data_IF_275679128299
#
_entry.id   IF_275679128299
#
_cell.length_a   1.000
_cell.length_b   1.000
_cell.length_c   1.000
_cell.angle_alpha   90.00
_cell.angle_beta   90.00
_cell.angle_gamma   90.00
#
_symmetry.space_group_name_H-M   'P 1'
#
loop_
_entity.id
_entity.type
_entity.pdbx_description
1 polymer ?
#
# COMPACT_ATOMS: atom_id res chain seq x y z
N UNK A 1 24.65 73.32 -3.19
CA UNK A 1 24.28 72.45 -2.13
C UNK A 1 23.48 71.24 -2.28
N UNK A 2 23.61 69.82 -2.26
CA UNK A 2 23.15 68.68 -3.20
C UNK A 2 21.70 68.56 -1.99
N UNK A 3 20.78 68.18 -2.20
CA UNK A 3 19.97 66.91 -1.47
C UNK A 3 19.03 66.46 -2.42
N UNK A 4 19.23 65.45 -3.17
CA UNK A 4 18.57 64.09 -3.47
C UNK A 4 16.41 64.40 -3.68
N UNK A 5 16.31 64.31 -4.79
CA UNK A 5 14.80 63.87 -5.11
C UNK A 5 15.06 62.59 -4.84
N UNK A 6 14.56 62.12 -4.05
CA UNK A 6 14.18 60.51 -3.72
C UNK A 6 12.47 60.29 -4.62
N UNK A 7 12.75 59.86 -5.62
CA UNK A 7 11.58 59.76 -6.37
C UNK A 7 11.23 58.13 -5.83
N UNK A 8 9.64 58.79 -4.96
CA UNK A 8 8.94 57.29 -4.28
C UNK A 8 8.43 56.65 -5.24
N UNK A 9 8.57 55.26 -5.70
CA UNK A 9 8.07 54.67 -6.91
C UNK A 9 6.92 54.43 -6.76
N UNK A 10 6.18 54.77 -7.16
CA UNK A 10 4.74 54.66 -6.26
C UNK A 10 4.09 53.25 -7.12
N UNK A 11 4.25 52.24 -6.69
CA UNK A 11 4.21 51.14 -7.25
C UNK A 11 2.32 51.56 -7.03
N UNK A 12 1.62 50.69 -8.24
CA UNK A 12 0.25 51.25 -8.77
C UNK A 12 -0.45 50.40 -8.10
N UNK A 13 -1.89 50.55 -8.25
CA UNK A 13 -2.76 50.12 -7.04
C UNK A 13 -2.76 48.35 -7.72
N UNK A 14 -2.67 48.51 -8.96
CA UNK A 14 -2.60 46.69 -9.43
C UNK A 14 -1.73 45.58 -9.08
N UNK A 15 -0.34 46.67 -9.25
CA UNK A 15 0.85 46.21 -8.54
C UNK A 15 0.96 45.90 -7.48
N UNK A 16 0.17 46.12 -6.35
CA UNK A 16 -0.19 46.49 -4.90
C UNK A 16 -0.65 44.72 -4.62
N UNK A 17 -1.91 45.18 -5.70
CA UNK A 17 -3.28 44.03 -5.88
C UNK A 17 -2.02 42.90 -6.06
N UNK A 18 -1.64 42.76 -6.88
CA UNK A 18 -1.20 41.97 -7.86
C UNK A 18 0.18 41.05 -6.38
N UNK A 19 0.54 41.86 -5.95
CA UNK A 19 1.67 41.51 -4.78
C UNK A 19 1.06 40.76 -3.24
N UNK A 20 0.22 41.27 -3.00
CA UNK A 20 -1.05 40.90 -2.10
C UNK A 20 -1.70 39.56 -2.33
N UNK A 21 -2.06 39.22 -3.44
CA UNK A 21 -2.64 38.18 -4.20
C UNK A 21 -1.32 36.96 -4.68
N UNK A 22 -0.12 37.10 -4.97
CA UNK A 22 0.70 36.36 -4.86
C UNK A 22 1.12 36.03 -3.16
N UNK A 23 1.64 36.88 -2.81
CA UNK A 23 1.73 36.48 -1.25
C UNK A 23 0.64 35.50 -0.31
N UNK A 24 -0.36 35.82 -1.20
CA UNK A 24 -1.79 34.92 -0.51
C UNK A 24 -1.79 33.46 -1.18
N UNK A 25 -1.11 33.24 -2.43
CA UNK A 25 -0.97 31.98 -3.04
C UNK A 25 0.17 31.39 -2.76
N UNK A 26 1.14 32.24 -1.56
CA UNK A 26 2.79 31.73 -1.57
C UNK A 26 2.38 31.32 0.13
N UNK A 27 1.43 31.65 0.59
CA UNK A 27 1.38 31.61 1.93
C UNK A 27 -0.18 30.27 1.79
N UNK A 28 -0.42 30.08 0.56
CA UNK A 28 -1.53 29.01 0.65
C UNK A 28 -0.67 27.58 0.23
N UNK A 29 0.29 27.85 -0.97
CA UNK A 29 1.31 26.90 -0.99
C UNK A 29 1.71 26.20 0.57
N UNK A 30 2.44 27.11 0.66
CA UNK A 30 3.24 26.76 2.27
C UNK A 30 2.57 25.89 3.19
N UNK A 31 1.01 26.16 3.56
CA UNK A 31 0.65 25.69 4.56
C UNK A 31 -0.02 24.68 3.66
N UNK A 32 -0.15 24.00 2.46
CA UNK A 32 -0.28 23.15 2.19
C UNK A 32 0.90 21.74 2.22
N UNK A 33 1.68 22.66 1.70
CA UNK A 33 2.90 21.95 1.96
C UNK A 33 3.45 20.99 3.50
N UNK A 34 2.79 22.01 4.40
CA UNK A 34 2.99 21.56 6.02
C UNK A 34 1.63 20.56 5.96
N UNK A 35 0.55 20.61 5.30
CA UNK A 35 -0.47 19.70 5.83
C UNK A 35 -0.16 18.37 5.02
N UNK A 36 0.32 18.47 4.01
CA UNK A 36 0.77 16.88 3.26
C UNK A 36 2.38 16.57 3.99
N UNK A 37 3.14 17.34 4.58
CA UNK A 37 3.97 16.93 5.28
C UNK A 37 3.57 16.27 6.63
N UNK A 38 2.34 16.70 7.29
CA UNK A 38 1.81 16.22 8.43
C UNK A 38 0.92 15.02 8.36
N UNK A 39 0.58 15.15 7.57
CA UNK A 39 -0.01 13.98 7.31
C UNK A 39 1.02 12.66 6.53
N UNK A 40 1.81 12.90 6.28
CA UNK A 40 2.83 12.42 5.95
C UNK A 40 3.35 11.55 7.44
N UNK A 41 3.75 12.45 7.62
CA UNK A 41 4.56 12.26 9.08
C UNK A 41 3.14 11.49 10.44
N UNK A 42 2.42 11.63 10.07
CA UNK A 42 1.18 10.91 11.03
C UNK A 42 1.23 9.69 10.55
N UNK A 43 0.74 9.50 9.08
CA UNK A 43 0.53 7.97 8.48
C UNK A 43 1.95 6.77 8.98
N UNK A 44 3.21 7.76 8.59
CA UNK A 44 4.31 6.89 9.49
C UNK A 44 4.84 6.40 10.42
N UNK A 45 4.18 7.65 11.46
CA UNK A 45 4.54 7.32 12.46
C UNK A 45 2.97 6.09 13.36
N UNK A 46 2.12 5.70 12.65
CA UNK A 46 1.25 4.87 12.78
C UNK A 46 1.83 3.57 12.10
N UNK A 47 1.96 3.55 10.76
CA UNK A 47 2.42 2.21 9.98
C UNK A 47 3.58 1.50 10.13
N UNK A 48 5.16 2.37 10.69
CA UNK A 48 6.11 2.01 11.31
C UNK A 48 5.94 0.77 12.35
N UNK A 49 5.14 0.95 13.55
CA UNK A 49 4.46 0.58 14.63
C UNK A 49 4.89 -1.08 14.76
N UNK A 50 4.58 -1.75 13.37
CA UNK A 50 4.33 -3.24 13.05
C UNK A 50 4.98 -4.02 12.27
N UNK A 51 6.17 -2.93 11.77
CA UNK A 51 7.42 -3.95 10.53
C UNK A 51 8.39 -4.78 12.04
N UNK A 52 8.45 -6.07 11.33
CA UNK A 52 9.77 -7.14 11.61
C UNK A 52 9.96 -7.69 10.85
N UNK A 53 11.15 -8.01 11.24
CA UNK A 53 11.90 -9.37 10.73
C UNK A 53 11.05 -10.75 10.51
N UNK A 54 11.72 -11.42 9.62
CA UNK A 54 10.86 -13.15 9.89
C UNK A 54 10.93 -13.83 10.75
N UNK A 55 12.14 -13.43 11.49
CA UNK A 55 13.09 -14.55 12.87
C UNK A 55 12.27 -13.90 13.70
N UNK A 56 11.45 -12.72 14.03
CA UNK A 56 10.97 -11.82 14.82
C UNK A 56 8.97 -12.28 15.04
N UNK A 57 8.61 -13.15 13.88
CA UNK A 57 7.51 -13.31 13.75
C UNK A 57 7.13 -15.00 14.87
N UNK A 58 6.67 -15.09 15.95
CA UNK A 58 6.38 -15.68 17.03
C UNK A 58 5.32 -16.89 16.34
N UNK A 59 5.77 -18.05 16.42
CA UNK A 59 5.30 -19.20 15.85
C UNK A 59 3.91 -19.58 16.65
N UNK A 60 4.11 -19.06 18.01
CA UNK A 60 3.09 -18.83 19.13
C UNK A 60 1.75 -17.84 18.50
N UNK A 61 2.13 -17.02 18.36
CA UNK A 61 1.02 -16.14 17.15
C UNK A 61 0.49 -16.94 16.26
N UNK A 62 -0.78 -17.48 16.11
CA UNK A 62 -1.47 -17.76 14.64
C UNK A 62 -1.85 -16.30 14.06
N UNK A 63 -1.44 -16.75 12.89
CA UNK A 63 -2.37 -15.62 12.36
C UNK A 63 -2.94 -16.53 11.20
N UNK A 64 -3.92 -15.41 10.78
CA UNK A 64 -5.11 -16.28 9.79
C UNK A 64 -4.47 -16.50 8.24
N UNK A 65 -3.65 -15.62 8.06
CA UNK A 65 -2.76 -15.62 6.67
C UNK A 65 -1.98 -14.86 6.79
N UNK A 66 -0.74 -14.94 5.44
CA UNK A 66 -0.12 -14.63 4.50
C UNK A 66 -0.59 -13.26 3.85
N UNK A 67 -0.64 -11.84 3.70
CA UNK A 67 -1.11 -11.10 2.67
C UNK A 67 -0.12 -10.40 1.57
N UNK A 68 -0.29 -10.97 0.28
CA UNK A 68 0.51 -10.49 -0.73
C UNK A 68 0.04 -9.71 -1.94
N UNK A 69 0.24 -8.50 -1.40
CA UNK A 69 -0.18 -6.99 -2.79
C UNK A 69 0.23 -7.78 -4.22
N UNK A 70 -0.47 -7.74 -4.94
CA UNK A 70 -0.19 -7.38 -6.36
C UNK A 70 1.20 -6.47 -6.61
N UNK A 71 1.81 -6.76 -7.52
CA UNK A 71 2.58 -5.50 -8.56
C UNK A 71 2.56 -5.69 -9.82
N UNK A 72 4.11 -5.81 -10.72
CA UNK A 72 3.85 -5.89 -12.44
C UNK A 72 4.08 -7.47 -12.51
N UNK A 73 3.33 -7.74 -13.48
CA UNK A 73 3.42 -9.07 -14.22
C UNK A 73 3.38 -8.62 -15.55
N UNK A 74 4.38 -9.50 -16.46
CA UNK A 74 5.26 -8.81 -17.64
C UNK A 74 4.02 -9.59 -18.69
N UNK A 75 3.85 -9.33 -19.73
CA UNK A 75 3.30 -9.97 -20.77
C UNK A 75 3.76 -11.24 -21.46
N UNK A 76 4.72 -11.60 -20.97
CA UNK A 76 5.32 -12.89 -21.09
C UNK A 76 4.74 -13.97 -20.19
N UNK A 77 3.85 -13.81 -19.04
CA UNK A 77 3.22 -14.07 -18.17
C UNK A 77 4.50 -14.58 -16.62
N UNK A 78 4.90 -13.48 -16.88
CA UNK A 78 6.21 -14.03 -15.51
C UNK A 78 6.14 -12.53 -14.84
N UNK A 79 6.01 -12.55 -13.51
CA UNK A 79 6.55 -11.97 -12.17
C UNK A 79 7.41 -10.82 -11.97
N UNK A 80 7.26 -9.37 -12.20
CA UNK A 80 8.06 -8.60 -11.94
C UNK A 80 8.91 -9.16 -11.02
N UNK A 81 10.51 -7.96 -10.89
CA UNK A 81 11.38 -8.71 -9.50
C UNK A 81 10.29 -8.04 -8.04
N UNK A 82 10.39 -7.28 -8.16
CA UNK A 82 9.05 -6.96 -7.27
C UNK A 82 8.21 -7.72 -6.80
N UNK A 83 7.38 -8.76 -7.62
CA UNK A 83 6.51 -9.21 -7.05
C UNK A 83 7.12 -11.14 -7.16
N UNK A 84 8.19 -10.87 -7.57
CA UNK A 84 8.87 -11.84 -6.90
C UNK A 84 9.34 -11.99 -5.79
N UNK A 85 10.21 -11.22 -5.49
CA UNK A 85 10.96 -10.83 -4.01
C UNK A 85 9.19 -11.07 -3.38
N UNK A 86 8.41 -10.21 -3.08
CA UNK A 86 7.25 -10.73 -2.18
C UNK A 86 6.90 -12.33 -2.18
N UNK A 87 6.44 -12.76 -3.25
CA UNK A 87 5.96 -13.83 -3.14
C UNK A 87 7.57 -15.14 -2.53
N UNK A 88 8.49 -14.64 -3.02
CA UNK A 88 9.20 -15.57 -2.40
C UNK A 88 9.50 -15.25 -0.54
N UNK A 89 9.14 -13.89 -0.22
CA UNK A 89 8.95 -13.73 1.27
C UNK A 89 7.55 -14.41 1.75
N UNK A 90 6.79 -14.75 1.27
CA UNK A 90 5.18 -15.05 1.15
C UNK A 90 5.89 -17.18 1.15
N UNK A 91 6.35 -17.21 0.47
CA UNK A 91 7.25 -19.19 0.87
C UNK A 91 7.57 -18.81 2.08
N UNK A 92 8.58 -17.97 2.61
CA UNK A 92 9.48 -18.09 3.92
C UNK A 92 8.94 -17.95 4.77
N UNK A 93 7.32 -17.22 4.66
CA UNK A 93 6.71 -16.85 6.07
C UNK A 93 5.59 -18.09 6.18
N UNK A 94 5.59 -18.62 5.08
CA UNK A 94 4.85 -20.01 5.31
C UNK A 94 5.01 -21.08 5.79
N UNK A 95 6.19 -21.60 5.30
CA UNK A 95 7.46 -22.67 5.53
C UNK A 95 7.81 -22.16 7.34
N UNK A 96 7.94 -21.28 7.60
CA UNK A 96 8.01 -20.64 9.24
C UNK A 96 6.96 -20.94 9.95
N UNK A 97 5.85 -21.32 9.21
CA UNK A 97 4.72 -22.22 9.86
C UNK A 97 3.85 -21.36 11.33
N UNK A 98 3.74 -20.12 10.87
CA UNK A 98 2.99 -19.06 11.82
C UNK A 98 2.27 -18.77 11.09
N UNK A 99 1.81 -19.57 9.76
CA UNK A 99 0.13 -19.83 9.42
C UNK A 99 0.47 -20.56 8.22
N UNK A 100 -0.52 -21.67 7.67
CA UNK A 100 -0.75 -22.29 6.84
C UNK A 100 -1.48 -21.79 5.51
N UNK A 101 -1.98 -20.76 5.47
CA UNK A 101 -2.76 -20.00 4.34
C UNK A 101 -2.14 -18.68 3.77
N UNK A 102 -2.19 -18.03 2.33
CA UNK A 102 -1.70 -17.31 1.95
C UNK A 102 -2.96 -16.77 0.94
N UNK A 103 -3.43 -15.39 1.26
CA UNK A 103 -3.98 -14.58 0.02
C UNK A 103 -3.33 -13.93 -0.81
N UNK A 104 -3.43 -14.04 -1.76
CA UNK A 104 -2.91 -12.97 -3.20
C UNK A 104 -4.14 -12.44 -3.72
N UNK A 105 -3.41 -10.77 -3.50
CA UNK A 105 -4.63 -9.69 -3.70
C UNK A 105 -4.09 -8.90 -4.83
N UNK A 106 -4.92 -8.82 -6.40
CA UNK A 106 -4.39 -8.07 -7.11
C UNK A 106 -5.68 -7.72 -7.97
N UNK A 107 -5.10 -6.84 -9.06
CA UNK A 107 -5.97 -6.53 -10.56
C UNK A 107 -6.46 -7.53 -11.35
N UNK A 108 -7.63 -7.80 -11.63
CA UNK A 108 -7.94 -8.55 -12.33
C UNK A 108 -9.04 -8.15 -13.67
N UNK A 109 -9.28 -6.85 -13.20
CA UNK A 109 -10.42 -5.66 -14.18
C UNK A 109 -9.87 -5.57 -15.49
N UNK A 110 -9.13 -6.37 -16.53
CA UNK A 110 -8.94 -6.52 -17.87
C UNK A 110 -9.20 -8.34 -18.13
N UNK A 111 -9.64 -8.79 -18.41
CA UNK A 111 -10.26 -9.87 -19.02
C UNK A 111 -8.84 -10.54 -19.58
N UNK A 112 -7.39 -10.20 -20.26
CA UNK A 112 -6.19 -10.09 -20.61
C UNK A 112 -5.71 -10.25 -19.33
N UNK A 113 -5.50 -9.91 -18.23
CA UNK A 113 -4.22 -9.64 -17.21
C UNK A 113 -4.95 -10.11 -15.91
N UNK A 114 -4.48 -11.77 -15.68
CA UNK A 114 -4.79 -12.27 -14.50
C UNK A 114 -3.23 -12.32 -13.63
N UNK A 115 -3.24 -11.40 -13.00
CA UNK A 115 -2.21 -11.35 -12.18
C UNK A 115 -2.18 -12.19 -11.12
N UNK A 116 -3.31 -12.22 -10.27
CA UNK A 116 -3.31 -13.42 -8.97
C UNK A 116 -3.29 -14.89 -10.22
N UNK A 117 -3.74 -15.22 -10.58
CA UNK A 117 -3.04 -16.34 -11.35
C UNK A 117 -2.05 -16.65 -11.60
N UNK A 118 -0.91 -15.61 -11.98
CA UNK A 118 0.56 -16.16 -11.89
C UNK A 118 1.08 -16.14 -10.67
N UNK A 119 0.29 -15.54 -9.51
CA UNK A 119 0.84 -15.43 -8.13
C UNK A 119 -0.02 -16.54 -7.79
N UNK A 120 -0.74 -16.98 -7.93
CA UNK A 120 -0.98 -18.83 -7.65
C UNK A 120 0.06 -19.40 -7.99
N UNK A 121 0.14 -19.96 -9.31
CA UNK A 121 1.07 -20.54 -10.02
C UNK A 121 2.07 -20.59 -9.12
N UNK A 122 2.70 -19.73 -9.22
CA UNK A 122 4.13 -19.29 -8.74
C UNK A 122 4.11 -20.01 -7.49
N UNK A 123 3.21 -19.90 -6.63
CA UNK A 123 3.41 -20.40 -4.83
C UNK A 123 3.02 -21.84 -5.23
N UNK A 124 2.16 -22.38 -5.66
CA UNK A 124 2.18 -24.04 -6.42
C UNK A 124 3.48 -24.43 -7.01
N UNK A 125 4.22 -23.63 -7.76
CA UNK A 125 5.30 -24.32 -8.21
C UNK A 125 6.62 -24.29 -7.18
N UNK A 126 6.19 -23.84 -6.50
CA UNK A 126 7.77 -23.75 -4.78
C UNK A 126 6.50 -24.84 -3.59
N UNK A 127 5.61 -25.30 -4.55
CA UNK A 127 5.15 -26.79 -3.38
C UNK A 127 4.22 -26.25 -2.52
N UNK A 128 3.45 -25.11 -2.49
CA UNK A 128 2.34 -24.71 -1.88
C UNK A 128 1.00 -25.32 -2.16
N UNK A 129 0.09 -26.68 -0.92
CA UNK A 129 -0.94 -26.51 -1.76
C UNK A 129 -2.04 -26.10 -2.14
N UNK A 130 -2.50 -26.27 -3.34
CA UNK A 130 -3.49 -25.05 -3.70
C UNK A 130 -4.76 -24.61 -3.13
N UNK A 131 -5.27 -25.63 -1.91
CA UNK A 131 -5.94 -25.24 -0.78
C UNK A 131 -5.83 -24.50 -0.07
N UNK A 132 -4.23 -24.15 -0.16
CA UNK A 132 -3.84 -23.15 0.86
C UNK A 132 -3.74 -21.65 0.40
N UNK A 133 -3.91 -21.29 -0.90
CA UNK A 133 -3.39 -19.98 -1.72
C UNK A 133 -5.32 -19.56 -2.21
N UNK A 134 -5.15 -18.75 -1.45
CA UNK A 134 -6.70 -17.85 -2.19
C UNK A 134 -6.43 -16.68 -2.82
N UNK A 135 -6.99 -16.37 -3.69
CA UNK A 135 -6.92 -15.21 -4.87
C UNK A 135 -7.87 -13.94 -4.37
N UNK A 136 -7.74 -12.87 -4.21
CA UNK A 136 -8.59 -11.88 -4.77
C UNK A 136 -8.22 -11.08 -5.66
N UNK A 137 -9.51 -11.15 -6.68
CA UNK A 137 -9.26 -10.80 -7.84
C UNK A 137 -9.76 -9.20 -8.03
N UNK A 138 -10.20 -8.34 -6.73
CA UNK A 138 -10.76 -7.32 -6.92
C UNK A 138 -9.61 -5.86 -6.19
N UNK A 139 -8.77 -6.43 -6.39
CA UNK A 139 -7.45 -5.74 -5.07
C UNK A 139 -6.69 -4.79 -5.91
N UNK A 140 -7.83 -3.89 -6.18
CA UNK A 140 -7.43 -2.57 -7.09
C UNK A 140 -6.25 -1.85 -6.84
N UNK A 141 -6.37 -1.67 -5.39
CA UNK A 141 -5.31 -0.97 -4.84
C UNK A 141 -4.89 -1.65 -3.12
N UNK A 142 -3.95 -0.78 -2.11
CA UNK A 142 -4.02 -1.24 -1.01
C UNK A 142 -5.12 -1.20 -0.04
N UNK A 143 -5.99 -0.44 -0.48
CA UNK A 143 -7.01 -0.04 0.54
C UNK A 143 -8.34 -0.87 0.54
N UNK A 144 -8.11 -1.44 -1.34
CA UNK A 144 -9.39 -2.24 -2.00
C UNK A 144 -8.67 -3.65 -0.75
N UNK A 145 -7.56 -4.21 -1.15
CA UNK A 145 -6.92 -5.44 -0.84
C UNK A 145 -7.27 -5.86 0.93
N UNK A 146 -6.75 -4.54 1.65
CA UNK A 146 -6.94 -4.90 3.02
C UNK A 146 -8.43 -5.12 3.40
N UNK A 147 -9.20 -4.23 2.71
CA UNK A 147 -10.65 -3.97 3.14
C UNK A 147 -11.37 -5.25 3.03
N UNK A 148 -10.93 -6.00 1.71
CA UNK A 148 -11.70 -6.69 1.27
C UNK A 148 -11.12 -8.13 2.08
N UNK A 149 -9.44 -8.25 2.71
CA UNK A 149 -8.88 -9.37 3.41
C UNK A 149 -9.83 -9.19 4.69
N UNK A 150 -10.40 -8.33 5.32
CA UNK A 150 -11.20 -7.77 6.69
C UNK A 150 -12.67 -8.78 6.21
N UNK A 151 -13.26 -7.93 5.50
CA UNK A 151 -14.55 -8.01 4.94
C UNK A 151 -15.09 -9.29 4.27
N UNK A 152 -14.40 -9.92 3.27
CA UNK A 152 -14.89 -10.73 1.97
C UNK A 152 -13.88 -12.23 2.75
N UNK A 153 -12.32 -11.69 2.79
CA UNK A 153 -11.97 -13.19 3.50
C UNK A 153 -11.99 -13.33 4.91
N UNK A 154 -12.35 -12.96 5.51
CA UNK A 154 -12.61 -12.98 7.14
C UNK A 154 -11.57 -12.80 8.00
N UNK A 155 -10.49 -12.02 7.56
CA UNK A 155 -8.51 -12.13 8.18
C UNK A 155 -9.31 -10.83 9.31
N UNK A 156 -8.47 -11.54 10.16
CA UNK A 156 -8.56 -10.42 11.62
C UNK A 156 -7.16 -10.04 12.12
N UNK A 157 -6.33 -11.32 11.76
CA UNK A 157 -4.79 -10.97 12.13
C UNK A 157 -4.19 -11.76 10.89
N UNK A 158 -3.22 -11.09 10.25
CA UNK A 158 -2.21 -11.52 9.11
C UNK A 158 -1.23 -10.70 9.24
N UNK A 159 0.01 -11.43 8.55
CA UNK A 159 1.31 -10.75 7.86
C UNK A 159 1.28 -10.44 6.53
N UNK A 160 1.21 -9.32 6.20
CA UNK A 160 1.51 -8.33 5.13
C UNK A 160 3.05 -8.81 4.44
N UNK A 161 3.37 -8.76 3.55
CA UNK A 161 4.74 -9.04 3.04
C UNK A 161 4.51 -8.26 1.57
N UNK A 162 5.49 -7.02 1.66
CA UNK A 162 5.84 -6.28 0.29
C UNK A 162 7.31 -5.32 0.98
N UNK A 163 7.72 -4.69 -0.44
CA UNK A 163 8.40 -3.47 -0.05
C UNK A 163 8.94 -2.61 0.82
N UNK A 164 9.76 -2.14 1.67
CA UNK A 164 9.57 -1.46 2.98
C UNK A 164 8.94 -0.25 2.67
N UNK A 165 8.96 0.69 1.51
CA UNK A 165 8.81 1.82 1.01
C UNK A 165 6.84 1.89 0.77
N UNK A 166 6.16 0.26 0.40
CA UNK A 166 5.17 0.61 0.88
C UNK A 166 4.31 -0.56 1.93
N UNK A 167 5.21 -0.95 2.83
CA UNK A 167 4.73 -1.38 4.16
C UNK A 167 3.98 -0.41 5.27
N UNK A 168 4.45 0.72 5.33
CA UNK A 168 4.17 2.03 5.90
C UNK A 168 2.53 2.23 5.31
N UNK A 169 1.96 2.29 4.33
CA UNK A 169 0.97 2.29 3.97
C UNK A 169 -0.10 1.72 4.14
N UNK A 170 0.31 0.07 3.73
CA UNK A 170 -0.36 -0.97 4.04
C UNK A 170 -0.52 -1.01 5.90
N UNK A 171 0.39 -0.86 6.66
CA UNK A 171 0.02 -1.16 8.12
C UNK A 171 -1.09 -0.04 8.97
N UNK A 172 -0.73 1.07 8.08
CA UNK A 172 -1.70 1.92 8.43
C UNK A 172 -3.34 2.06 8.01
N UNK A 173 -3.26 1.77 6.76
CA UNK A 173 -4.65 1.48 6.22
C UNK A 173 -4.77 -0.13 7.45
N UNK A 174 -4.31 -1.03 7.23
CA UNK A 174 -4.62 -2.40 8.28
C UNK A 174 -5.27 -1.95 9.73
N UNK A 175 -5.02 -1.02 10.47
CA UNK A 175 -4.81 -0.47 11.82
C UNK A 175 -6.36 0.40 11.87
N UNK A 176 -6.26 1.43 10.69
CA UNK A 176 -7.76 2.01 10.51
C UNK A 176 -9.11 0.76 9.71
N UNK A 177 -8.52 -0.23 9.77
CA UNK A 177 -9.66 -1.35 9.14
C UNK A 177 -9.81 -2.35 10.15
N UNK A 178 -9.21 -2.22 11.43
CA UNK A 178 -9.19 -2.86 12.68
C UNK A 178 -8.80 -4.44 12.43
N UNK A 179 -7.36 -4.66 10.94
CA UNK A 179 -6.86 -5.86 11.08
C UNK A 179 -5.45 -5.60 11.72
N UNK A 180 -5.04 -6.81 11.94
CA UNK A 180 -4.22 -6.95 13.20
C UNK A 180 -3.26 -7.16 12.02
N UNK A 181 -2.41 -6.36 11.14
CA UNK A 181 -1.21 -6.25 10.18
C UNK A 181 -0.19 -6.28 11.35
N UNK A 182 0.88 -7.60 10.97
CA UNK A 182 2.84 -7.80 10.59
C UNK A 182 3.14 -7.28 9.92
N UNK A 183 3.72 -6.53 9.60
CA UNK A 183 4.65 -6.13 8.03
C UNK A 183 6.08 -7.28 8.12
N UNK A 184 6.62 -7.51 7.05
CA UNK A 184 7.92 -8.16 6.71
C UNK A 184 7.99 -7.75 5.61
N UNK A 185 9.41 -7.20 5.17
CA UNK A 185 9.90 -6.29 4.25
C UNK A 185 10.60 -7.94 3.65
N UNK A 186 10.01 -7.72 2.04
CA UNK A 186 10.68 -8.75 1.54
C UNK A 186 11.76 -8.44 0.98
N UNK A 187 12.14 -7.02 1.08
CA UNK A 187 13.76 -6.47 0.10
C UNK A 187 13.37 -6.09 -1.06
N UNK A 188 14.60 -5.66 -1.67
CA UNK A 188 14.21 -5.26 -2.90
C UNK A 188 15.45 -4.89 -3.76
N UNK A 189 15.64 -5.76 -4.49
CA UNK A 189 16.80 -6.14 -5.44
C UNK A 189 17.50 -5.10 -6.17
N UNK A 190 16.28 -4.26 -6.18
CA UNK A 190 16.86 -3.15 -7.19
C UNK A 190 16.90 -1.75 -7.03
N UNK A 191 18.19 -1.16 -6.93
CA UNK A 191 18.54 0.13 -5.81
C UNK A 191 17.75 1.66 -6.90
N UNK A 192 18.38 1.29 -8.08
CA UNK A 192 18.15 2.68 -8.86
C UNK A 192 16.79 2.89 -9.05
N UNK A 193 15.84 2.06 -9.00
CA UNK A 193 14.33 2.36 -9.35
C UNK A 193 13.08 2.78 -7.87
N UNK A 194 14.60 2.82 -6.73
CA UNK A 194 14.00 2.59 -4.83
C UNK A 194 13.64 4.04 -4.75
N UNK A 195 14.43 5.46 -5.41
CA UNK A 195 13.66 6.80 -5.63
C UNK A 195 12.14 7.06 -5.89
N UNK A 196 12.29 6.32 -6.81
CA UNK A 196 10.73 6.75 -7.88
C UNK A 196 9.66 6.27 -6.88
N UNK A 197 9.47 4.83 -6.41
CA UNK A 197 8.77 4.22 -5.93
C UNK A 197 8.65 5.17 -4.42
N UNK A 198 9.69 4.86 -4.12
CA UNK A 198 9.78 6.08 -2.75
C UNK A 198 8.96 7.42 -2.62
N UNK A 199 9.33 7.84 -3.74
CA UNK A 199 8.42 9.13 -3.93
C UNK A 199 6.58 9.22 -4.38
N UNK A 200 6.24 8.01 -5.26
CA UNK A 200 5.04 7.84 -5.29
C UNK A 200 4.34 7.41 -4.35
N UNK A 201 4.68 6.95 -3.00
CA UNK A 201 4.44 6.87 -1.71
C UNK A 201 4.01 8.42 -1.11
N UNK A 202 4.09 9.67 -1.05
CA UNK A 202 3.88 10.58 -0.65
C UNK A 202 2.29 10.58 -0.97
N UNK A 203 1.89 10.88 -2.41
CA UNK A 203 0.39 10.85 -3.08
C UNK A 203 -0.21 9.63 -2.19
N UNK A 204 0.44 8.87 -2.14
CA UNK A 204 -0.63 7.73 -1.87
C UNK A 204 -0.94 7.48 -0.60
N UNK A 205 0.34 7.86 0.37
CA UNK A 205 0.12 8.05 1.81
C UNK A 205 -1.13 8.96 2.27
N UNK A 206 -1.32 9.99 1.20
CA UNK A 206 -2.34 11.04 1.67
C UNK A 206 -3.59 10.62 1.15
N UNK A 207 -3.56 10.10 -0.44
CA UNK A 207 -4.75 9.02 -0.39
C UNK A 207 -4.97 8.25 0.26
N UNK A 208 -4.30 7.16 1.04
CA UNK A 208 -4.96 6.32 2.21
C UNK A 208 -5.78 7.18 3.62
N UNK A 209 -4.96 8.44 3.91
CA UNK A 209 -5.42 9.57 4.80
C UNK A 209 -6.74 9.33 4.45
N UNK A 210 -7.00 10.29 3.40
CA UNK A 210 -8.15 10.74 2.96
C UNK A 210 -9.36 9.32 2.91
N UNK A 211 -9.08 7.94 2.31
CA UNK A 211 -10.10 6.81 2.20
C UNK A 211 -10.05 6.29 3.25
N UNK A 212 -9.23 6.21 4.52
CA UNK A 212 -9.86 6.11 5.91
C UNK A 212 -10.10 7.10 7.25
N UNK A 213 -9.72 8.37 6.82
CA UNK A 213 -10.13 8.98 7.84
C UNK A 213 -11.57 10.29 7.39
N UNK A 214 -11.74 10.44 6.31
CA UNK A 214 -12.48 11.06 5.52
C UNK A 214 -13.80 10.84 4.41
N UNK A 215 -13.20 9.65 3.50
CA UNK A 215 -14.53 8.94 2.76
C UNK A 215 -14.79 7.63 3.62
N UNK A 216 -14.14 7.38 4.87
CA UNK A 216 -14.39 5.76 4.85
C UNK A 216 -14.61 5.20 3.47
N UNK A 217 -14.38 5.11 2.78
CA UNK A 217 -14.56 4.21 1.46
C UNK A 217 -14.82 2.79 1.17
N UNK A 218 -16.23 2.52 1.00
CA UNK A 218 -16.16 0.90 0.12
C UNK A 218 -15.50 0.94 -0.79
N UNK A 219 -15.24 -0.82 -0.87
CA UNK A 219 -14.42 -1.55 -2.02
C UNK A 219 -15.08 -1.58 -2.83
N UNK A 220 -14.52 -1.05 -4.43
CA UNK A 220 -14.75 -1.45 -5.61
C UNK A 220 -15.81 -2.07 -5.95
N UNK A 221 -15.67 -3.26 -5.22
CA UNK A 221 -16.77 -4.47 -5.75
C UNK A 221 -16.61 -5.12 -4.23
N UNK A 222 -17.59 -5.03 -4.04
CA UNK A 222 -18.54 -6.05 -2.46
C UNK A 222 -19.22 -7.26 -3.12
N UNK A 223 -18.34 -9.12 -2.52
CA UNK A 223 -18.85 -9.72 -2.89
C UNK A 223 -19.15 -10.84 -2.10
N UNK A 224 -19.59 -12.12 -2.34
CA UNK A 224 -19.68 -13.20 -1.37
C UNK A 224 -18.69 -13.62 -0.48
N UNK A 225 -18.84 -13.70 0.69
CA UNK A 225 -17.46 -13.88 1.65
C UNK A 225 -16.98 -15.15 1.32
N UNK A 226 -15.71 -15.04 1.08
CA UNK A 226 -14.72 -16.58 1.36
C UNK A 226 -13.89 -16.47 2.27
N UNK A 227 -14.36 -17.23 3.29
CA UNK A 227 -13.60 -16.93 4.29
C UNK A 227 -11.85 -17.68 3.97
N UNK A 228 -11.13 -16.98 4.67
CA UNK A 228 -9.77 -17.94 4.39
C UNK A 228 -9.81 -19.19 5.39
N UNK A 229 -10.37 -19.61 6.22
CA UNK A 229 -10.86 -20.93 6.63
C UNK A 229 -10.98 -21.78 5.93
N UNK A 230 -11.60 -21.50 4.72
CA UNK A 230 -12.00 -22.35 4.06
C UNK A 230 -10.84 -22.99 2.95
N UNK A 231 -11.10 -22.84 1.85
CA UNK A 231 -10.28 -23.32 0.58
C UNK A 231 -10.45 -22.78 -0.24
N UNK A 232 -8.90 -22.67 -0.89
CA UNK A 232 -8.43 -22.03 -1.77
C UNK A 232 -8.92 -22.06 -2.96
N UNK A 233 -9.65 -23.30 -2.97
CA UNK A 233 -10.50 -23.45 -4.17
C UNK A 233 -11.54 -22.79 -4.56
N UNK A 234 -11.97 -22.32 -3.60
CA UNK A 234 -13.32 -21.43 -3.64
C UNK A 234 -12.57 -20.00 -4.36
N UNK A 235 -12.00 -19.74 -4.74
CA UNK A 235 -11.13 -18.39 -5.12
C UNK A 235 -11.02 -18.74 -6.59
N UNK A 236 -10.92 -20.01 -6.94
CA UNK A 236 -10.74 -19.74 -8.36
C UNK A 236 -11.83 -20.31 -9.38
N UNK A 237 -11.44 -19.43 -10.30
CA UNK A 237 -13.17 -18.95 -11.28
C UNK A 237 -12.97 -20.43 -12.28
#
# INVERSE_FOLDING_TARGET
MSKTSRYFKIVSPFQRFARRFLAVLLIAGVLTGILLLAVDAYVSAVGRQTILKLDELSSQSKYDCVIVPGALVYDSGRPSAMLRDRLDMAVRIYRSGVTDRILVSGDHGRTDYNEVGVMRQYLLDAGIPAEHVFMDHAGFDTYDSLYRAQSIFGVRRAVITTQDFHLIRALYIGKQLNLELQGVDCGYVFSSEKSRYRLREYPARFKAFLDCEIFMSQPTFTGETIPITGTGWATVD
#
